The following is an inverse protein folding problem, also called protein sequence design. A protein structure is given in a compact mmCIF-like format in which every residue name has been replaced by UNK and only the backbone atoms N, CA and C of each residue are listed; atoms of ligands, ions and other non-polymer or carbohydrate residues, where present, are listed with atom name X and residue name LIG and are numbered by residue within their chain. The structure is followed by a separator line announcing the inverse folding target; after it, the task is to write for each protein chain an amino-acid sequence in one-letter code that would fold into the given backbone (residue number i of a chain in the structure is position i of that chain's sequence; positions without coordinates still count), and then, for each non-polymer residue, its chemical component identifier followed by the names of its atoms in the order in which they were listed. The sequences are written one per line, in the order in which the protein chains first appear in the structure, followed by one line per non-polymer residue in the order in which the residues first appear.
data_IF_647996424517
#
_entry.id   IF_647996424517
#
_cell.length_a   1.000
_cell.length_b   1.000
_cell.length_c   1.000
_cell.angle_alpha   90.00
_cell.angle_beta   90.00
_cell.angle_gamma   90.00
#
_symmetry.space_group_name_H-M   'P 1'
#
loop_
_entity.id
_entity.type
_entity.pdbx_description
1 polymer ?
#
# COMPACT_ATOMS: atom_id res chain seq x y z
N UNK A 1 -0.64 -8.27 6.14
CA UNK A 1 0.27 -7.61 7.00
C UNK A 1 1.06 -8.86 8.03
N UNK A 2 1.80 -8.87 8.96
CA UNK A 2 2.67 -9.45 9.32
C UNK A 2 1.95 -10.14 10.28
N UNK A 3 0.78 -9.60 11.17
CA UNK A 3 0.01 -9.94 12.24
C UNK A 3 -1.36 -10.24 12.21
N UNK A 4 -1.43 -10.75 10.85
CA UNK A 4 -2.77 -11.71 9.75
C UNK A 4 -2.22 -13.42 9.94
N UNK A 5 -2.79 -13.42 11.21
CA UNK A 5 -2.53 -14.77 11.24
C UNK A 5 -3.17 -15.82 10.15
N UNK A 6 -4.38 -15.92 10.63
CA UNK A 6 -5.13 -17.51 10.15
C UNK A 6 -5.48 -16.85 8.61
N UNK A 7 -4.31 -17.01 7.31
CA UNK A 7 -4.71 -16.04 6.27
C UNK A 7 -5.49 -17.19 5.82
N UNK A 8 -6.16 -18.27 5.69
CA UNK A 8 -6.63 -19.35 4.98
C UNK A 8 -8.17 -18.69 5.42
N UNK A 9 -8.77 -18.76 6.52
CA UNK A 9 -9.82 -18.44 7.07
C UNK A 9 -9.99 -16.59 6.36
N UNK A 10 -8.86 -15.86 6.38
CA UNK A 10 -9.40 -14.77 6.29
C UNK A 10 -9.33 -14.56 4.71
N UNK A 11 -8.98 -15.84 3.92
CA UNK A 11 -9.60 -15.40 2.24
C UNK A 11 -10.67 -16.00 1.68
N UNK A 12 -11.09 -17.17 3.14
CA UNK A 12 -12.65 -17.39 2.40
C UNK A 12 -13.60 -16.42 3.25
N UNK A 13 -13.29 -15.40 4.31
CA UNK A 13 -14.50 -14.64 4.45
C UNK A 13 -14.18 -13.67 3.53
N UNK A 14 -13.58 -13.35 3.01
CA UNK A 14 -13.65 -11.85 2.37
C UNK A 14 -13.88 -12.25 0.71
N UNK A 15 -14.00 -13.90 -0.13
CA UNK A 15 -14.60 -13.93 -1.22
C UNK A 15 -15.22 -13.05 -1.63
N UNK A 16 -16.58 -12.90 -1.23
CA UNK A 16 -17.50 -12.07 -1.30
C UNK A 16 -17.27 -10.89 -1.60
N UNK A 17 -16.63 -10.33 -0.80
CA UNK A 17 -16.14 -8.63 -0.96
C UNK A 17 -14.83 -8.15 -1.65
N UNK A 18 -13.68 -9.26 -1.84
CA UNK A 18 -12.67 -8.94 -2.58
C UNK A 18 -11.66 -10.02 -2.30
N UNK A 19 -10.49 -9.86 -2.91
CA UNK A 19 -9.46 -10.98 -2.87
C UNK A 19 -8.57 -11.00 -2.13
N UNK A 20 -7.57 -11.61 -1.45
CA UNK A 20 -6.58 -11.53 -0.35
C UNK A 20 -5.07 -12.45 -1.13
N UNK A 21 -4.01 -11.40 -1.39
CA UNK A 21 -2.78 -11.54 -1.67
C UNK A 21 -2.08 -12.08 -0.55
N UNK A 22 -1.21 -12.61 -0.83
CA UNK A 22 0.69 -12.57 -0.42
C UNK A 22 1.06 -11.38 0.16
N UNK A 23 1.90 -11.38 1.22
CA UNK A 23 2.63 -10.54 1.75
C UNK A 23 2.99 -8.97 0.62
N UNK A 24 3.18 -9.32 -0.39
CA UNK A 24 3.73 -9.01 -2.01
C UNK A 24 2.74 -9.20 -2.73
N UNK A 25 1.97 -8.24 -3.66
CA UNK A 25 1.66 -8.36 -4.50
C UNK A 25 1.73 -7.40 -5.65
N UNK A 26 1.93 -7.85 -7.14
CA UNK A 26 2.26 -7.01 -8.59
C UNK A 26 0.72 -7.21 -9.12
N UNK A 27 0.32 -5.54 -9.70
CA UNK A 27 -0.63 -5.71 -10.40
C UNK A 27 -0.41 -4.84 -11.62
N UNK A 28 -1.36 -4.77 -11.91
CA UNK A 28 -1.72 -3.54 -13.33
C UNK A 28 -2.56 -2.96 -13.10
N UNK A 29 -3.26 -1.78 -13.04
CA UNK A 29 -4.03 -1.11 -13.49
C UNK A 29 -4.42 0.10 -14.31
N UNK A 30 -5.12 0.31 -15.13
CA UNK A 30 -5.33 1.18 -16.24
C UNK A 30 -3.98 1.70 -16.62
N UNK A 31 -3.27 0.58 -16.77
CA UNK A 31 -1.75 0.51 -17.74
C UNK A 31 -0.87 0.74 -16.76
N UNK A 32 -1.06 1.06 -15.78
CA UNK A 32 -0.03 1.51 -14.26
C UNK A 32 0.86 -0.10 -13.46
N UNK A 33 1.77 -0.18 -13.29
CA UNK A 33 2.31 -1.00 -12.68
C UNK A 33 2.25 -1.23 -11.55
N UNK A 34 1.94 -1.64 -10.67
CA UNK A 34 2.01 -1.68 -9.25
C UNK A 34 2.11 -1.98 -8.33
N UNK A 35 3.10 -1.86 -6.93
CA UNK A 35 3.81 -3.64 -6.21
C UNK A 35 3.36 -2.75 -5.19
N UNK A 36 2.25 -3.41 -4.33
CA UNK A 36 2.18 -3.23 -3.02
C UNK A 36 2.44 -4.60 -2.30
N UNK A 37 3.04 -3.94 -1.03
CA UNK A 37 3.50 -4.92 0.21
C UNK A 37 3.03 -3.99 1.52
N UNK A 38 3.27 -5.44 2.47
CA UNK A 38 2.66 -4.73 4.16
C UNK A 38 4.18 -4.28 4.60
N UNK A 39 5.58 -5.09 4.17
CA UNK A 39 6.28 -4.64 4.93
C UNK A 39 7.50 -4.32 3.44
N UNK A 40 7.49 -2.86 3.79
CA UNK A 40 8.62 -2.15 2.80
C UNK A 40 10.59 -2.77 2.18
N UNK A 41 10.14 -4.67 2.57
CA UNK A 41 11.52 -5.15 2.03
C UNK A 41 11.31 -4.85 0.58
N UNK A 42 12.98 -4.47 0.71
CA UNK A 42 14.03 -4.05 -0.44
C UNK A 42 13.46 -2.77 -1.32
N UNK A 43 12.54 -1.99 -0.77
CA UNK A 43 12.08 -1.04 -0.99
C UNK A 43 13.21 -0.30 -1.69
N UNK A 44 14.21 0.69 -1.81
CA UNK A 44 14.71 1.30 -2.48
C UNK A 44 15.76 0.71 -3.64
N UNK A 45 15.37 -0.60 -3.72
CA UNK A 45 15.61 -1.74 -4.78
C UNK A 45 14.86 -1.70 -5.52
N UNK A 46 13.27 -2.06 -5.31
CA UNK A 46 12.15 -1.59 -6.02
C UNK A 46 12.23 -0.24 -6.73
N UNK A 47 12.37 0.76 -6.05
CA UNK A 47 12.31 2.22 -6.66
C UNK A 47 13.41 2.44 -7.43
N UNK A 48 14.51 2.20 -7.15
CA UNK A 48 15.97 2.00 -8.58
C UNK A 48 15.87 1.17 -9.33
N UNK A 49 14.89 0.31 -9.23
CA UNK A 49 14.14 -0.96 -10.70
C UNK A 49 13.60 -0.17 -11.69
N UNK A 50 12.98 0.85 -11.60
CA UNK A 50 12.03 1.26 -12.24
C UNK A 50 11.48 0.90 -13.37
N UNK A 51 10.92 -0.52 -12.25
CA UNK A 51 9.73 -1.39 -13.00
C UNK A 51 8.43 -1.04 -12.75
N UNK A 52 8.11 -0.36 -11.72
CA UNK A 52 6.77 0.30 -11.01
C UNK A 52 6.38 1.31 -11.15
N UNK A 53 5.05 1.80 -11.41
CA UNK A 53 4.81 3.44 -11.46
C UNK A 53 4.50 3.75 -10.21
N UNK A 54 3.68 2.75 -9.66
CA UNK A 54 3.45 3.38 -8.18
C UNK A 54 4.15 2.08 -7.30
N UNK A 55 4.62 2.07 -6.21
CA UNK A 55 4.80 1.12 -4.79
C UNK A 55 4.71 1.71 -3.86
N UNK A 56 3.63 0.67 -3.27
CA UNK A 56 2.48 1.01 -1.99
C UNK A 56 2.68 0.62 -1.17
N UNK A 57 3.16 0.56 0.29
CA UNK A 57 3.48 0.07 1.75
C UNK A 57 2.82 0.44 2.83
N UNK A 58 3.05 -0.70 3.81
CA UNK A 58 2.95 -0.35 4.75
C UNK A 58 3.27 -0.35 6.32
N UNK A 59 3.14 -1.23 7.36
CA UNK A 59 3.74 -1.58 8.46
C UNK A 59 4.78 -0.89 9.62
N UNK A 60 4.79 0.92 8.80
CA UNK A 60 5.46 1.51 9.81
C UNK A 60 4.82 2.14 10.61
N UNK A 61 3.64 2.52 10.22
CA UNK A 61 2.21 3.53 10.73
C UNK A 61 2.59 4.48 10.41
N UNK A 62 3.61 4.74 9.76
CA UNK A 62 3.79 6.75 9.09
C UNK A 62 3.59 6.36 8.07
N UNK A 63 3.01 7.67 7.49
CA UNK A 63 3.15 8.63 5.99
C UNK A 63 3.85 8.67 5.73
N UNK A 64 4.33 8.07 4.37
CA UNK A 64 5.42 7.64 3.77
C UNK A 64 4.86 8.43 2.16
N UNK A 65 5.04 9.83 2.02
CA UNK A 65 4.54 10.46 0.34
C UNK A 65 5.98 10.59 -0.26
N UNK A 66 6.45 9.94 -1.25
CA UNK A 66 7.25 10.41 -2.24
C UNK A 66 6.84 10.76 -3.64
N UNK A 67 6.75 11.66 -4.00
CA UNK A 67 6.14 12.03 -5.03
C UNK A 67 7.74 11.45 -6.52
N UNK A 68 7.40 11.25 -7.78
CA UNK A 68 8.07 11.36 -8.61
C UNK A 68 7.65 9.47 -9.44
N UNK A 69 8.50 9.24 -10.14
CA UNK A 69 8.19 7.57 -10.60
C UNK A 69 9.46 6.77 -9.89
N UNK A 70 8.99 5.65 -9.58
CA UNK A 70 7.71 5.45 -9.33
C UNK A 70 7.12 6.36 -7.87
N UNK A 71 6.16 6.61 -7.89
CA UNK A 71 5.17 7.14 -6.39
C UNK A 71 5.52 6.19 -5.40
N UNK A 72 6.12 6.40 -4.35
CA UNK A 72 6.04 5.69 -3.22
C UNK A 72 4.89 6.36 -2.35
N UNK A 73 4.25 5.24 -1.87
CA UNK A 73 3.21 5.39 -0.77
C UNK A 73 3.20 4.65 0.26
N UNK A 74 3.08 5.28 1.66
CA UNK A 74 2.55 4.66 2.71
C UNK A 74 1.51 5.52 3.16
N UNK A 75 0.11 4.89 3.65
CA UNK A 75 -0.94 6.14 3.68
C UNK A 75 -0.66 6.09 5.36
N UNK A 76 0.22 5.46 6.50
CA UNK A 76 0.43 5.32 7.89
C UNK A 76 -0.62 4.60 8.37
N UNK A 77 -1.36 4.81 9.69
CA UNK A 77 -2.78 3.66 9.98
C UNK A 77 -3.80 4.30 10.00
N UNK A 78 -4.28 3.30 9.67
CA UNK A 78 -5.95 3.51 10.03
C UNK A 78 -6.35 3.92 11.29
N UNK A 79 -5.84 2.59 12.03
CA UNK A 79 -6.05 2.75 13.65
C UNK A 79 -6.09 4.19 14.42
N UNK A 80 -4.71 4.42 13.76
CA UNK A 80 -4.19 5.63 14.79
C UNK A 80 -3.90 5.26 16.43
N UNK A 81 -3.52 4.13 16.54
CA UNK A 81 -3.37 3.53 17.57
C UNK A 81 -1.64 4.39 18.03
N UNK A 82 -0.90 3.78 17.29
CA UNK A 82 0.68 4.28 17.10
C UNK A 82 0.88 5.57 17.70
N UNK A 83 0.30 6.62 16.49
CA UNK A 83 0.67 7.88 16.31
C UNK A 83 -0.37 8.84 16.54
N UNK A 84 -1.58 8.24 16.97
CA UNK A 84 -2.67 9.24 17.27
C UNK A 84 -3.32 9.78 16.03
N UNK A 85 -2.79 9.33 14.77
CA UNK A 85 -3.22 9.81 13.32
C UNK A 85 -4.01 8.77 12.83
N UNK A 86 -5.54 9.27 12.32
CA UNK A 86 -6.35 7.85 11.62
C UNK A 86 -5.93 8.80 9.84
N UNK A 87 -5.25 7.63 9.03
CA UNK A 87 -5.52 8.50 8.17
C UNK A 87 -5.61 7.34 6.59
N UNK A 88 -5.88 7.89 5.77
CA UNK A 88 -6.05 6.92 4.50
C UNK A 88 -4.92 7.68 3.07
N UNK A 89 -5.26 6.99 2.10
CA UNK A 89 -4.57 7.33 0.69
C UNK A 89 -5.43 7.24 -0.70
N UNK A 90 -5.40 8.72 -0.84
CA UNK A 90 -5.86 7.85 -2.53
C UNK A 90 -5.00 8.61 -3.36
N UNK A 91 -4.75 7.77 -4.05
CA UNK A 91 -4.00 7.73 -5.27
C UNK A 91 -4.52 8.10 -7.01
N UNK A 92 -4.19 9.31 -8.09
CA UNK A 92 -4.82 9.49 -8.73
C UNK A 92 -3.88 8.74 -10.04
N UNK A 93 -4.60 7.92 -10.72
CA UNK A 93 -3.93 6.96 -11.68
C UNK A 93 -3.25 7.72 -12.90
N UNK A 94 -4.24 8.86 -12.92
CA UNK A 94 -3.86 9.83 -14.54
C UNK A 94 -3.37 10.91 -13.93
N UNK A 95 -2.72 11.22 -13.36
CA UNK A 95 -1.85 12.66 -12.94
C UNK A 95 -0.75 11.70 -11.59
N UNK A 96 -0.76 10.54 -11.54
CA UNK A 96 -0.31 10.26 -10.29
C UNK A 96 0.36 11.49 -9.27
N UNK A 97 -0.54 11.68 -8.82
CA UNK A 97 -0.43 12.40 -7.85
C UNK A 97 -1.23 11.57 -5.98
N UNK A 98 -0.89 11.94 -5.16
CA UNK A 98 -1.97 11.32 -4.10
C UNK A 98 -1.92 11.93 -3.00
N UNK A 99 -3.09 11.68 -2.36
CA UNK A 99 -3.40 12.44 -1.26
C UNK A 99 -3.55 11.80 0.02
N UNK A 100 -3.29 12.02 1.48
CA UNK A 100 -3.27 11.45 2.53
C UNK A 100 -4.67 12.49 3.38
N UNK A 101 -5.51 11.77 3.88
CA UNK A 101 -7.04 11.85 4.02
C UNK A 101 -7.14 11.78 5.64
N UNK A 102 -7.28 12.67 6.40
CA UNK A 102 -7.46 12.33 7.93
C UNK A 102 -8.90 11.69 8.03
N UNK A 103 -8.93 10.98 8.50
CA UNK A 103 -10.40 9.39 8.96
C UNK A 103 -11.38 10.23 10.38
N UNK A 104 -10.79 11.30 11.02
CA UNK A 104 -11.55 11.69 11.76
C UNK A 104 -10.72 13.05 12.12
#
# INVERSE_FOLDING_TARGET
GNNDGDKLYLRHKFQEIGEIHPDTWEMEIEGKRVALMHQPRFLEALISSERYDVIIYGHTHKVDLRPGPPLVFNPGECGGWLTGKCTVGIVDLETMKADILPLR
#
